data_IF_427880601800
#
_entry.id   IF_427880601800
#
_cell.length_a   1.000
_cell.length_b   1.000
_cell.length_c   1.000
_cell.angle_alpha   90.00
_cell.angle_beta   90.00
_cell.angle_gamma   90.00
#
_symmetry.space_group_name_H-M   'P 1'
#
loop_
_entity.id
_entity.type
_entity.pdbx_description
1 polymer ?
#
# COMPACT_ATOMS: atom_id res chain seq x y z
N UNK A 1 8.48 34.08 3.38
CA UNK A 1 8.01 32.27 2.76
C UNK A 1 8.92 31.44 4.45
N UNK A 2 7.80 30.66 5.13
CA UNK A 2 8.24 29.67 5.68
C UNK A 2 8.02 28.99 4.84
N UNK A 3 8.94 27.93 4.39
CA UNK A 3 9.29 26.82 4.57
C UNK A 3 8.86 25.80 5.38
N UNK A 4 7.55 25.28 5.26
CA UNK A 4 7.33 24.06 6.30
C UNK A 4 7.61 22.72 5.45
N UNK A 5 8.73 22.66 6.31
CA UNK A 5 9.91 21.33 5.76
C UNK A 5 8.98 19.79 6.04
N UNK A 6 9.28 19.31 5.29
CA UNK A 6 8.95 17.57 5.37
C UNK A 6 9.28 17.00 6.66
N UNK A 7 10.16 17.81 7.22
CA UNK A 7 10.48 17.25 8.41
C UNK A 7 9.51 17.75 9.60
N UNK A 8 8.80 19.19 9.48
CA UNK A 8 7.74 19.99 10.71
C UNK A 8 6.70 19.03 10.37
N UNK A 9 5.86 18.23 9.44
CA UNK A 9 5.08 17.86 9.43
C UNK A 9 4.76 16.38 9.69
N UNK A 10 6.05 15.72 9.51
CA UNK A 10 6.30 14.64 9.83
C UNK A 10 6.70 14.16 11.34
N UNK A 11 6.96 15.11 12.10
CA UNK A 11 6.85 15.67 13.47
C UNK A 11 5.73 15.44 14.43
N UNK A 12 5.04 16.84 13.64
CA UNK A 12 3.53 16.99 13.88
C UNK A 12 2.38 15.18 14.05
N UNK A 13 2.68 15.01 12.61
CA UNK A 13 1.68 13.71 12.76
C UNK A 13 2.58 12.62 13.55
N UNK A 14 3.56 12.42 14.02
CA UNK A 14 4.22 11.95 14.78
C UNK A 14 3.44 12.47 16.53
N UNK A 15 3.84 13.30 16.98
CA UNK A 15 3.30 13.96 17.95
C UNK A 15 2.15 13.36 18.70
N UNK A 16 1.49 13.39 16.95
CA UNK A 16 -0.13 12.86 17.54
C UNK A 16 -0.48 11.55 17.73
N UNK A 17 0.60 11.14 16.93
CA UNK A 17 0.59 9.25 16.85
C UNK A 17 0.26 9.10 18.22
N UNK A 18 1.46 9.57 18.86
CA UNK A 18 2.22 9.48 20.35
C UNK A 18 1.09 9.76 21.05
N UNK A 19 0.26 10.83 20.94
CA UNK A 19 -0.82 10.76 21.99
C UNK A 19 -2.00 10.37 21.90
N UNK A 20 -1.93 9.41 20.11
CA UNK A 20 -3.09 8.84 19.93
C UNK A 20 -2.92 7.32 20.97
N UNK A 21 -1.94 6.98 20.88
CA UNK A 21 -1.50 5.70 21.80
C UNK A 21 -0.95 5.89 23.34
N UNK A 22 -1.05 6.93 23.51
CA UNK A 22 -1.43 7.08 25.00
C UNK A 22 -2.38 7.21 25.54
N UNK A 23 -3.35 7.80 24.45
CA UNK A 23 -4.89 7.57 25.15
C UNK A 23 -5.39 5.90 24.81
N UNK A 24 -4.73 5.30 23.50
CA UNK A 24 -5.36 3.97 23.58
C UNK A 24 -4.97 2.78 25.20
N UNK A 25 -3.44 3.21 24.88
CA UNK A 25 -3.16 2.28 26.28
C UNK A 25 -3.42 2.69 27.76
N UNK A 26 -4.06 4.27 27.89
CA UNK A 26 -5.00 4.24 29.08
C UNK A 26 -6.31 3.35 29.06
N UNK A 27 -7.10 3.94 28.03
CA UNK A 27 -8.18 3.11 27.92
C UNK A 27 -8.23 1.45 27.78
N UNK A 28 -7.48 1.35 27.60
CA UNK A 28 -6.70 -0.53 27.44
C UNK A 28 -6.28 -0.84 28.88
N UNK A 29 -6.38 -0.41 30.34
CA UNK A 29 -6.01 -0.31 31.19
C UNK A 29 -4.51 -0.47 31.57
N UNK A 30 -2.54 -0.37 30.77
CA UNK A 30 -1.54 -0.89 30.74
C UNK A 30 -0.87 0.56 30.94
N UNK A 31 -1.44 1.29 31.62
CA UNK A 31 -1.18 2.53 32.24
C UNK A 31 -0.52 2.15 33.46
N UNK A 32 0.97 1.77 33.60
CA UNK A 32 1.97 1.83 34.37
C UNK A 32 2.28 3.04 35.23
N UNK A 33 1.73 3.24 36.54
CA UNK A 33 2.09 4.26 37.09
C UNK A 33 2.92 5.00 36.68
N UNK A 34 2.78 6.20 36.26
CA UNK A 34 3.93 7.37 36.55
C UNK A 34 2.93 8.47 35.63
N UNK A 35 1.93 9.20 36.43
CA UNK A 35 2.14 10.84 36.04
C UNK A 35 0.80 10.87 36.87
N UNK A 36 1.29 12.00 38.21
CA UNK A 36 -0.11 12.13 38.77
C UNK A 36 -0.87 13.20 38.38
N UNK A 37 -1.93 12.64 37.66
CA UNK A 37 -3.19 13.14 37.29
C UNK A 37 -4.68 12.60 38.02
N UNK A 38 -5.09 13.35 38.66
CA UNK A 38 -7.03 12.10 39.25
C UNK A 38 -7.71 11.91 38.05
N UNK A 39 -7.85 10.91 37.37
CA UNK A 39 -8.87 10.15 36.91
C UNK A 39 -8.81 8.79 37.42
N UNK A 40 -9.78 8.20 37.30
CA UNK A 40 -9.99 6.29 37.94
C UNK A 40 -9.91 5.82 37.30
N UNK A 41 -8.50 5.08 37.64
CA UNK A 41 -7.99 3.97 37.10
C UNK A 41 -8.22 2.65 37.20
N UNK A 42 -9.70 2.37 37.31
CA UNK A 42 -10.25 1.35 37.90
C UNK A 42 -10.87 0.53 37.43
N UNK A 43 -12.01 0.32 35.88
CA UNK A 43 -12.60 -0.55 35.61
C UNK A 43 -11.71 -1.56 35.35
N UNK A 44 -10.67 -1.79 34.53
CA UNK A 44 -9.67 -2.85 34.04
C UNK A 44 -9.49 -4.43 35.70
N UNK A 45 -8.90 -3.13 36.60
CA UNK A 45 -8.21 -3.72 38.06
C UNK A 45 -9.36 -4.21 38.59
N UNK A 46 -10.65 -3.29 38.47
CA UNK A 46 -11.79 -3.76 39.29
C UNK A 46 -12.19 -5.19 39.00
N UNK A 47 -12.27 -5.58 37.19
CA UNK A 47 -12.72 -6.39 36.51
C UNK A 47 -11.60 -7.46 37.33
N UNK A 48 -10.07 -7.37 37.00
CA UNK A 48 -9.40 -8.37 37.03
C UNK A 48 -9.86 -8.86 38.51
N UNK A 49 -10.02 -7.99 39.53
CA UNK A 49 -10.01 -7.92 41.13
C UNK A 49 -11.45 -9.22 41.16
N UNK A 50 -12.14 -8.49 40.14
CA UNK A 50 -13.78 -9.25 40.67
C UNK A 50 -13.74 -10.50 39.89
N UNK A 51 -12.79 -10.86 38.58
CA UNK A 51 -12.47 -12.48 38.74
C UNK A 51 -11.72 -13.31 39.11
N UNK A 52 -10.58 -12.71 40.08
CA UNK A 52 -9.74 -13.49 40.53
C UNK A 52 -10.83 -14.06 42.10
N UNK A 53 -11.71 -12.97 42.58
CA UNK A 53 -12.39 -13.17 43.68
C UNK A 53 -13.16 -14.29 43.45
N UNK A 54 -13.60 -14.12 42.51
CA UNK A 54 -14.82 -15.34 41.53
C UNK A 54 -14.02 -16.60 41.70
N UNK A 55 -12.81 -16.80 40.77
CA UNK A 55 -11.85 -17.77 41.14
C UNK A 55 -11.51 -17.91 42.20
N UNK A 56 -11.68 -17.45 43.50
CA UNK A 56 -11.62 -18.00 44.91
C UNK A 56 -12.51 -18.14 45.53
N UNK A 57 -13.64 -17.70 45.15
CA UNK A 57 -14.84 -18.16 46.26
C UNK A 57 -15.02 -19.43 45.32
N UNK A 58 -14.96 -19.41 44.01
CA UNK A 58 -15.65 -20.67 43.09
C UNK A 58 -14.80 -21.44 44.08
N UNK A 59 -13.42 -21.79 43.34
CA UNK A 59 -12.60 -22.87 44.49
C UNK A 59 -12.90 -23.38 45.76
N UNK A 60 -13.17 -22.03 46.82
CA UNK A 60 -13.92 -22.35 48.07
C UNK A 60 -15.10 -22.88 48.40
N UNK A 61 -16.49 -22.35 47.40
CA UNK A 61 -17.58 -23.54 47.95
C UNK A 61 -17.09 -24.95 47.29
N UNK A 62 -16.28 -24.75 45.92
CA UNK A 62 -16.14 -26.29 45.10
C UNK A 62 -15.56 -27.39 46.68
N UNK A 63 -14.47 -26.70 46.74
CA UNK A 63 -14.02 -27.52 48.19
C UNK A 63 -14.32 -27.66 49.22
N UNK A 64 -15.42 -26.88 49.73
CA UNK A 64 -16.28 -27.22 51.18
C UNK A 64 -17.39 -28.41 50.39
N UNK A 65 -17.83 -28.30 49.22
CA UNK A 65 -19.01 -29.06 49.02
C UNK A 65 -18.24 -30.67 49.09
N UNK A 66 -17.03 -30.75 48.64
CA UNK A 66 -16.21 -31.75 49.02
C UNK A 66 -15.91 -32.23 50.03
N UNK A 67 -16.03 -31.80 51.14
CA UNK A 67 -15.42 -31.93 52.06
C UNK A 67 -16.59 -32.30 53.20
N UNK A 68 -17.90 -31.69 52.70
CA UNK A 68 -19.27 -32.21 53.27
C UNK A 68 -19.76 -33.06 52.32
N UNK A 69 -19.73 -33.56 51.61
CA UNK A 69 -20.10 -34.74 51.22
C UNK A 69 -19.55 -36.03 51.38
N UNK A 70 -18.49 -36.18 52.20
CA UNK A 70 -17.68 -37.05 52.65
C UNK A 70 -18.59 -37.20 53.93
N UNK A 71 -19.81 -36.41 54.53
CA UNK A 71 -20.35 -36.87 55.91
C UNK A 71 -22.22 -36.65 55.05
N UNK A 72 -22.30 -37.19 54.52
CA UNK A 72 -23.65 -37.96 54.63
C UNK A 72 -24.75 -36.43 54.02
N UNK A 73 -24.14 -35.26 54.04
CA UNK A 73 -25.02 -33.72 53.38
C UNK A 73 -25.16 -34.10 52.24
N UNK A 74 -25.90 -34.26 51.75
CA UNK A 74 -26.82 -33.73 50.75
C UNK A 74 -26.74 -33.49 49.47
N UNK A 75 -26.95 -33.97 48.27
CA UNK A 75 -27.05 -33.37 46.97
C UNK A 75 -27.53 -32.70 46.60
N UNK A 76 -28.28 -31.59 47.06
CA UNK A 76 -28.99 -30.24 47.23
C UNK A 76 -27.76 -29.46 47.22
N UNK A 77 -26.77 -29.65 48.37
CA UNK A 77 -25.70 -28.54 48.70
C UNK A 77 -25.15 -28.63 47.03
N UNK A 78 -25.01 -29.34 46.38
CA UNK A 78 -24.02 -29.39 45.22
C UNK A 78 -25.02 -29.00 43.84
N UNK A 79 -26.23 -28.64 44.33
CA UNK A 79 -26.93 -28.30 42.81
C UNK A 79 -26.75 -26.72 43.24
N UNK A 80 -26.90 -26.52 44.13
CA UNK A 80 -27.19 -24.70 44.73
C UNK A 80 -25.93 -24.13 44.42
N UNK A 81 -24.77 -25.09 44.63
CA UNK A 81 -23.54 -24.63 44.53
C UNK A 81 -23.10 -24.44 43.02
N UNK A 82 -23.43 -25.53 42.03
CA UNK A 82 -23.46 -25.24 41.06
C UNK A 82 -24.55 -24.45 40.13
N UNK A 83 -25.67 -23.88 40.65
CA UNK A 83 -26.46 -22.96 40.11
C UNK A 83 -25.60 -21.31 40.43
N UNK A 84 -25.19 -21.63 41.62
CA UNK A 84 -24.09 -19.78 42.25
C UNK A 84 -23.32 -19.58 41.29
N UNK A 85 -22.30 -20.80 41.06
CA UNK A 85 -21.46 -20.95 39.84
C UNK A 85 -21.97 -20.24 38.74
N UNK A 86 -23.02 -20.96 38.00
CA UNK A 86 -23.38 -20.64 36.77
C UNK A 86 -24.07 -19.09 37.07
N UNK A 87 -24.58 -18.45 37.92
CA UNK A 87 -24.90 -17.15 37.95
C UNK A 87 -24.18 -16.47 37.82
N UNK A 88 -22.78 -16.53 38.76
CA UNK A 88 -21.75 -15.64 39.06
C UNK A 88 -20.65 -16.23 37.36
N UNK A 89 -20.82 -16.68 37.01
CA UNK A 89 -20.14 -17.14 35.40
C UNK A 89 -21.16 -16.07 34.30
N UNK A 90 -21.99 -16.14 34.46
CA UNK A 90 -22.83 -15.08 33.81
C UNK A 90 -23.10 -13.74 34.00
N UNK A 91 -22.95 -13.41 35.66
CA UNK A 91 -22.59 -11.83 35.65
C UNK A 91 -20.87 -11.52 35.39
N UNK A 92 -20.05 -12.45 35.39
CA UNK A 92 -18.57 -12.36 35.04
C UNK A 92 -18.63 -12.09 33.27
N UNK A 93 -19.40 -12.59 32.29
CA UNK A 93 -19.18 -12.33 31.49
C UNK A 93 -20.45 -11.47 30.68
N UNK A 94 -21.15 -11.02 31.24
CA UNK A 94 -22.00 -9.99 31.13
C UNK A 94 -21.01 -8.42 31.12
N UNK A 95 -20.42 -8.14 32.69
CA UNK A 95 -19.36 -7.27 32.59
C UNK A 95 -18.02 -7.50 31.98
N UNK A 96 -17.74 -8.59 31.48
CA UNK A 96 -16.47 -8.60 30.13
C UNK A 96 -16.76 -7.83 29.42
N UNK A 97 -18.35 -8.38 28.80
CA UNK A 97 -18.62 -8.12 27.27
C UNK A 97 -19.22 -5.83 27.69
N UNK A 98 -20.01 -5.68 28.70
CA UNK A 98 -19.81 -4.36 28.75
C UNK A 98 -18.72 -3.65 28.68
N UNK A 99 -17.19 -3.99 29.47
CA UNK A 99 -15.86 -4.06 29.50
C UNK A 99 -15.35 -4.09 28.21
N UNK A 100 -15.65 -4.91 27.11
CA UNK A 100 -15.19 -5.02 25.67
C UNK A 100 -15.85 -3.94 24.95
N UNK A 101 -17.07 -3.34 24.93
CA UNK A 101 -18.09 -2.75 24.15
C UNK A 101 -16.89 -1.04 25.01
N UNK A 102 -17.47 -1.32 25.63
CA UNK A 102 -16.96 0.03 26.12
C UNK A 102 -15.44 0.99 26.09
N UNK A 103 -14.15 -0.88 25.86
CA UNK A 103 -13.23 -0.04 25.61
C UNK A 103 -12.93 0.17 23.86
N UNK A 104 -13.84 -0.79 23.46
CA UNK A 104 -13.80 -0.58 21.88
C UNK A 104 -14.72 0.65 21.00
N UNK A 105 -15.55 0.86 22.03
CA UNK A 105 -16.35 2.24 21.69
C UNK A 105 -15.29 3.53 22.11
N UNK A 106 -14.84 3.70 22.66
CA UNK A 106 -13.41 4.18 23.41
C UNK A 106 -12.71 4.45 22.43
N UNK A 107 -12.08 3.12 22.12
CA UNK A 107 -10.84 3.15 20.92
C UNK A 107 -11.10 3.87 19.34
N UNK A 108 -12.54 3.01 19.30
CA UNK A 108 -13.17 4.22 17.77
C UNK A 108 -12.85 5.33 18.06
N UNK A 109 -13.72 5.88 18.73
CA UNK A 109 -13.91 7.22 19.05
C UNK A 109 -12.22 8.51 19.11
N UNK A 110 -11.47 7.60 19.87
CA UNK A 110 -9.99 8.39 19.33
C UNK A 110 -9.63 7.76 18.26
N UNK A 111 -9.72 7.16 17.38
CA UNK A 111 -9.73 6.57 16.06
C UNK A 111 -9.91 7.88 14.78
N UNK A 112 -11.34 8.01 15.49
CA UNK A 112 -12.12 8.75 14.62
C UNK A 112 -11.96 10.75 14.74
N UNK A 113 -11.52 10.40 16.09
CA UNK A 113 -11.05 11.76 16.06
C UNK A 113 -9.56 12.14 15.61
N UNK A 114 -9.12 11.23 15.58
CA UNK A 114 -7.34 11.47 14.95
C UNK A 114 -7.23 11.33 13.09
N UNK A 115 -8.48 10.57 12.66
CA UNK A 115 -8.94 10.85 11.53
C UNK A 115 -9.29 11.96 10.76
N UNK A 116 -10.07 13.15 11.95
CA UNK A 116 -10.89 14.45 11.53
C UNK A 116 -9.59 15.28 11.81
N UNK A 117 -8.84 15.03 12.60
CA UNK A 117 -7.45 15.88 12.66
C UNK A 117 -6.14 15.84 11.76
N UNK A 118 -6.34 14.47 11.35
CA UNK A 118 -5.66 14.59 9.90
C UNK A 118 -6.23 15.01 8.99
N UNK A 119 -7.21 14.79 8.97
CA UNK A 119 -7.77 15.22 7.69
C UNK A 119 -8.04 16.75 7.36
N UNK A 120 -8.47 17.43 8.77
CA UNK A 120 -8.25 19.02 9.15
C UNK A 120 -6.79 19.62 8.63
N UNK A 121 -5.94 18.52 9.08
CA UNK A 121 -4.16 19.22 8.86
C UNK A 121 -3.86 18.98 6.78
N UNK A 122 -4.43 17.76 6.35
CA UNK A 122 -3.99 17.64 5.02
C UNK A 122 -4.72 18.83 4.24
N UNK A 123 -6.22 19.09 4.69
CA UNK A 123 -6.72 20.36 4.32
C UNK A 123 -6.38 21.48 4.12
N UNK A 124 -5.62 21.98 5.29
CA UNK A 124 -4.91 23.28 5.92
C UNK A 124 -3.98 23.16 4.66
N UNK A 125 -3.13 22.17 4.47
CA UNK A 125 -1.83 22.35 3.77
C UNK A 125 -2.04 22.32 2.45
N UNK A 126 -3.08 21.71 1.89
CA UNK A 126 -3.41 21.81 0.08
C UNK A 126 -3.89 22.78 0.13
N UNK A 127 -4.93 23.58 0.90
CA UNK A 127 -5.73 25.01 1.26
C UNK A 127 -4.36 26.17 0.87
N UNK A 128 -3.57 25.84 1.85
CA UNK A 128 -2.15 26.88 1.91
C UNK A 128 -1.32 26.77 0.69
N UNK A 129 -0.98 25.35 0.20
CA UNK A 129 -0.55 25.67 -0.80
C UNK A 129 -0.88 25.51 -2.63
N UNK A 130 -2.57 25.21 -2.63
CA UNK A 130 -2.78 26.51 -3.68
C UNK A 130 -3.62 27.32 -3.76
N UNK A 131 -3.52 27.97 -2.64
CA UNK A 131 -3.90 29.37 -2.36
C UNK A 131 -2.54 29.92 -2.94
N UNK A 132 -0.95 30.09 -2.29
CA UNK A 132 0.26 30.18 -3.20
C UNK A 132 0.29 30.08 -4.66
N UNK A 133 0.01 28.77 -5.17
CA UNK A 133 -0.10 28.71 -6.64
C UNK A 133 -0.85 29.61 -7.19
N UNK A 134 -2.36 29.44 -6.84
CA UNK A 134 -3.10 30.71 -6.69
C UNK A 134 -2.81 32.20 -7.35
N UNK A 135 -1.92 32.37 -6.35
CA UNK A 135 -1.14 33.53 -6.21
C UNK A 135 -0.30 33.81 -7.03
N UNK A 136 0.74 33.15 -7.41
CA UNK A 136 1.81 32.70 -8.18
C UNK A 136 1.45 32.92 -9.95
N UNK A 137 0.19 31.72 -10.16
CA UNK A 137 -0.49 31.75 -11.19
C UNK A 137 -0.76 33.16 -11.86
N UNK A 138 -1.29 33.98 -11.01
CA UNK A 138 -1.92 35.64 -11.00
C UNK A 138 -0.84 36.45 -11.26
N UNK A 139 0.07 36.42 -10.79
CA UNK A 139 0.93 37.29 -10.78
C UNK A 139 1.51 37.13 -12.30
N UNK A 140 2.17 35.74 -12.46
CA UNK A 140 2.74 35.45 -13.87
C UNK A 140 1.67 35.72 -14.96
N UNK A 141 0.31 35.46 -15.18
CA UNK A 141 -0.40 35.43 -15.98
C UNK A 141 -0.60 37.10 -15.96
N UNK A 142 -0.66 37.92 -15.12
CA UNK A 142 -0.40 39.33 -15.01
C UNK A 142 1.09 39.84 -15.71
N UNK A 143 2.09 39.23 -15.49
CA UNK A 143 3.32 39.73 -16.17
C UNK A 143 3.31 39.11 -17.57
N UNK A 144 3.02 38.27 -18.06
CA UNK A 144 2.61 37.60 -19.67
C UNK A 144 1.76 38.32 -20.14
N UNK A 145 0.21 39.16 -19.34
CA UNK A 145 -0.28 40.16 -20.36
C UNK A 145 0.29 40.89 -20.55
N UNK A 146 1.09 41.65 -19.78
CA UNK A 146 2.15 43.30 -20.19
C UNK A 146 2.81 42.70 -21.25
N UNK A 147 3.87 41.51 -21.05
CA UNK A 147 4.63 41.09 -22.57
C UNK A 147 4.24 41.20 -23.61
N UNK A 148 3.02 40.59 -23.34
CA UNK A 148 2.04 40.41 -24.82
C UNK A 148 1.59 41.80 -25.21
N UNK A 149 1.08 42.64 -24.75
CA UNK A 149 0.68 44.01 -25.04
C UNK A 149 1.87 44.55 -25.27
N UNK A 150 2.99 44.40 -24.84
CA UNK A 150 4.59 45.23 -25.66
C UNK A 150 4.78 44.40 -26.68
N UNK A 151 4.72 43.19 -26.66
CA UNK A 151 4.83 42.51 -28.35
C UNK A 151 4.01 43.16 -29.04
N UNK A 152 2.81 43.43 -29.30
CA UNK A 152 1.40 43.47 -29.82
C UNK A 152 2.33 45.24 -30.11
N UNK A 153 2.46 46.27 -29.46
CA UNK A 153 2.92 47.35 -29.81
C UNK A 153 4.06 47.47 -30.53
N UNK A 154 4.90 46.45 -30.01
CA UNK A 154 6.47 46.23 -31.58
C UNK A 154 6.35 45.78 -32.33
N UNK A 155 4.87 45.08 -32.37
CA UNK A 155 4.74 44.52 -34.17
C UNK A 155 4.09 45.88 -34.58
N UNK A 156 3.04 46.41 -33.98
CA UNK A 156 2.83 47.42 -34.67
C UNK A 156 3.13 48.65 -35.32
N UNK A 157 4.30 48.95 -34.57
CA UNK A 157 5.00 49.90 -34.74
C UNK A 157 6.32 49.42 -35.75
N UNK A 158 6.56 48.33 -35.82
CA UNK A 158 7.60 47.44 -36.78
C UNK A 158 6.55 47.40 -38.32
N UNK A 159 5.22 46.95 -38.04
CA UNK A 159 4.61 47.23 -39.29
C UNK A 159 4.13 48.17 -39.77
N UNK A 160 4.23 49.50 -39.16
CA UNK A 160 4.21 50.89 -39.69
C UNK A 160 5.57 51.12 -39.85
N UNK A 161 6.37 50.94 -39.86
CA UNK A 161 8.19 51.59 -40.53
C UNK A 161 8.04 50.66 -42.07
N UNK A 162 7.70 49.41 -41.46
CA UNK A 162 7.76 48.44 -43.28
C UNK A 162 6.70 49.77 -44.08
N UNK A 163 5.74 49.15 -43.34
CA UNK A 163 4.71 50.02 -44.73
C UNK A 163 5.18 51.25 -45.05
N UNK A 164 5.65 52.17 -44.50
CA UNK A 164 6.61 53.59 -44.94
C UNK A 164 8.16 53.53 -45.30
N UNK A 165 7.97 51.89 -45.59
CA UNK A 165 9.71 51.57 -45.84
C UNK A 165 9.50 50.90 -47.63
N UNK A 166 8.19 50.14 -47.56
CA UNK A 166 7.47 49.92 -48.89
C UNK A 166 6.88 50.80 -49.84
N UNK A 167 6.67 51.86 -49.24
CA UNK A 167 5.90 52.88 -50.11
C UNK A 167 7.07 53.94 -50.56
N UNK A 168 7.99 54.07 -49.48
CA UNK A 168 9.43 54.59 -49.94
C UNK A 168 10.05 54.15 -51.35
N UNK A 169 10.19 52.87 -51.29
CA UNK A 169 10.57 51.41 -52.37
C UNK A 169 10.18 52.25 -53.35
N UNK A 170 8.56 52.11 -53.49
CA UNK A 170 7.78 51.71 -54.74
C UNK A 170 7.62 53.35 -55.51
N UNK A 171 7.85 54.39 -54.29
CA UNK A 171 8.30 55.88 -54.56
C UNK A 171 9.47 56.18 -56.12
N UNK A 172 10.53 55.30 -54.91
CA UNK A 172 11.74 55.44 -55.70
C UNK A 172 12.06 54.47 -56.74
N UNK A 173 11.27 53.33 -57.07
CA UNK A 173 10.93 52.53 -58.56
C UNK A 173 10.14 53.21 -59.31
N UNK A 174 9.00 54.08 -59.06
CA UNK A 174 8.26 54.62 -60.33
C UNK A 174 8.83 55.90 -60.68
N UNK A 175 10.22 56.29 -60.01
CA UNK A 175 10.19 57.89 -60.05
C UNK A 175 11.23 57.78 -61.90
N UNK A 176 10.69 58.45 -62.61
CA UNK A 176 10.98 58.23 -64.14
C UNK A 176 12.43 58.63 -64.18
N UNK A 177 13.46 59.30 -63.41
CA UNK A 177 14.95 59.55 -63.53
C UNK A 177 15.45 58.39 -63.08
N UNK A 178 14.86 57.81 -62.21
CA UNK A 178 16.11 56.84 -61.56
C UNK A 178 16.48 55.72 -62.47
N UNK A 179 17.62 55.64 -62.71
CA UNK A 179 18.81 54.91 -63.32
C UNK A 179 18.99 54.06 -62.58
N UNK A 180 20.68 53.67 -62.63
CA UNK A 180 20.59 51.99 -61.78
C UNK A 180 20.04 51.68 -60.23
N UNK A 181 19.77 52.51 -59.65
CA UNK A 181 18.88 52.52 -58.35
C UNK A 181 18.01 51.66 -58.63
N UNK A 182 16.78 51.51 -59.81
CA UNK A 182 15.70 51.30 -59.65
C UNK A 182 15.53 49.68 -59.60
N UNK A 183 16.61 49.42 -60.85
CA UNK A 183 17.13 48.18 -61.11
C UNK A 183 17.51 47.60 -59.90
N UNK A 184 18.48 48.09 -59.33
CA UNK A 184 18.82 47.75 -58.11
C UNK A 184 17.84 46.91 -57.23
N UNK A 185 16.40 47.95 -56.69
CA UNK A 185 15.33 47.74 -56.01
C UNK A 185 14.76 46.48 -56.42
N UNK A 186 14.44 46.19 -57.66
CA UNK A 186 14.37 45.15 -58.27
C UNK A 186 15.06 44.22 -58.03
N UNK A 187 15.79 43.66 -58.18
CA UNK A 187 17.12 43.40 -57.72
C UNK A 187 17.14 42.34 -56.62
N UNK A 188 17.11 43.66 -55.53
CA UNK A 188 16.88 43.38 -54.00
C UNK A 188 15.55 42.55 -53.71
N UNK A 189 14.62 43.28 -54.31
CA UNK A 189 13.06 42.61 -53.89
C UNK A 189 12.83 40.99 -54.82
N UNK A 190 13.69 40.51 -55.73
CA UNK A 190 13.80 39.26 -56.08
C UNK A 190 14.56 38.91 -55.40
N UNK A 191 15.36 39.12 -54.70
CA UNK A 191 16.54 38.41 -53.31
C UNK A 191 15.77 38.39 -52.64
N UNK A 192 15.12 39.07 -52.04
CA UNK A 192 14.29 39.20 -50.87
C UNK A 192 12.97 38.03 -50.58
N UNK A 193 12.46 37.92 -52.10
CA UNK A 193 11.19 37.01 -52.38
C UNK A 193 11.76 35.66 -52.23
N UNK A 194 12.97 35.46 -52.53
CA UNK A 194 14.12 34.18 -53.13
C UNK A 194 13.83 33.74 -51.07
N UNK A 195 14.65 34.67 -50.40
CA UNK A 195 14.99 34.64 -48.84
C UNK A 195 13.51 34.16 -48.41
N UNK A 196 12.79 34.53 -48.59
CA UNK A 196 11.31 34.46 -47.96
C UNK A 196 10.75 32.88 -48.14
N UNK A 197 10.70 32.59 -49.33
CA UNK A 197 10.46 31.16 -49.63
C UNK A 197 11.33 30.33 -49.09
N UNK A 198 12.85 30.54 -49.50
CA UNK A 198 13.57 29.98 -48.40
C UNK A 198 13.23 29.38 -47.10
N UNK A 199 12.80 30.60 -46.60
CA UNK A 199 12.55 30.43 -44.82
C UNK A 199 11.42 30.01 -44.84
N UNK A 200 10.77 30.31 -45.47
CA UNK A 200 9.24 29.17 -45.18
C UNK A 200 9.58 27.48 -45.61
N UNK A 201 10.43 27.50 -46.61
CA UNK A 201 10.51 25.84 -46.60
C UNK A 201 11.55 25.21 -45.74
N UNK A 202 12.22 25.81 -45.03
CA UNK A 202 13.03 25.74 -44.25
C UNK A 202 11.96 25.77 -42.81
N UNK A 203 10.98 26.26 -42.76
CA UNK A 203 10.10 26.40 -41.44
C UNK A 203 9.22 25.02 -41.50
N UNK A 204 9.17 24.35 -42.43
CA UNK A 204 8.29 23.46 -42.75
C UNK A 204 8.81 22.35 -42.53
N UNK A 205 10.41 22.11 -43.21
CA UNK A 205 11.40 21.32 -42.62
C UNK A 205 11.53 21.64 -41.03
N UNK A 206 11.74 21.98 -40.82
CA UNK A 206 11.77 22.13 -38.74
C UNK A 206 10.43 21.18 -37.97
N UNK A 207 8.88 22.01 -38.97
CA UNK A 207 8.02 21.57 -37.95
C UNK A 207 7.90 19.89 -38.35
N UNK A 208 8.30 19.67 -39.52
CA UNK A 208 8.73 18.05 -39.73
C UNK A 208 9.44 17.23 -38.89
N UNK A 209 10.61 17.86 -38.88
CA UNK A 209 11.42 17.48 -37.97
C UNK A 209 11.04 17.41 -36.37
N UNK A 210 10.01 18.36 -35.86
CA UNK A 210 9.57 18.39 -34.58
C UNK A 210 8.74 17.14 -34.55
N UNK A 211 7.74 16.97 -35.48
CA UNK A 211 6.46 15.74 -35.47
C UNK A 211 7.49 14.54 -35.45
N UNK A 212 8.24 14.34 -36.28
CA UNK A 212 9.34 13.34 -36.33
C UNK A 212 9.40 12.47 -34.75
N UNK A 213 10.91 13.61 -33.89
CA UNK A 213 10.63 13.70 -32.82
C UNK A 213 9.24 13.26 -31.41
N UNK A 214 8.00 13.75 -31.98
CA UNK A 214 7.12 13.25 -31.19
C UNK A 214 6.50 12.06 -31.27
N UNK A 215 7.55 11.78 -32.64
CA UNK A 215 6.70 10.45 -33.04
C UNK A 215 7.62 9.02 -32.83
N UNK A 216 9.25 9.66 -32.46
CA UNK A 216 10.05 8.61 -31.88
C UNK A 216 10.11 9.26 -30.35
N UNK A 217 9.47 9.87 -29.84
CA UNK A 217 9.39 9.76 -28.23
C UNK A 217 8.11 8.84 -27.77
N UNK A 218 7.11 8.80 -28.81
CA UNK A 218 6.03 7.96 -28.46
C UNK A 218 6.61 6.81 -28.20
N UNK A 219 6.95 6.26 -29.92
CA UNK A 219 8.17 5.11 -29.79
C UNK A 219 8.49 4.52 -28.75
N UNK A 220 9.41 5.37 -28.32
CA UNK A 220 10.60 5.24 -27.05
C UNK A 220 9.67 5.08 -25.67
N UNK A 221 8.70 5.37 -25.51
CA UNK A 221 7.78 5.28 -24.36
C UNK A 221 7.07 4.13 -24.71
N UNK A 222 6.37 3.81 -25.68
CA UNK A 222 5.69 2.80 -25.82
C UNK A 222 6.91 1.32 -25.87
N UNK A 223 8.22 1.51 -26.31
CA UNK A 223 8.95 -0.09 -26.19
C UNK A 223 10.03 0.18 -24.31
N UNK A 224 10.06 1.01 -23.84
CA UNK A 224 10.17 1.23 -21.99
C UNK A 224 9.30 0.74 -21.46
N UNK A 225 7.99 0.75 -21.81
CA UNK A 225 6.75 0.17 -20.88
C UNK A 225 6.81 -0.95 -21.29
N UNK A 226 6.88 -1.69 -22.61
CA UNK A 226 7.16 -3.28 -22.91
C UNK A 226 8.16 -3.81 -21.99
N UNK A 227 9.17 -3.06 -22.10
CA UNK A 227 10.71 -3.54 -21.44
C UNK A 227 10.25 -3.99 -19.84
N UNK A 228 9.55 -2.68 -19.14
CA UNK A 228 8.81 -2.78 -17.85
C UNK A 228 8.11 -3.78 -17.52
N UNK A 229 7.34 -4.61 -18.76
CA UNK A 229 6.40 -5.63 -18.15
C UNK A 229 7.40 -6.73 -18.57
N UNK A 230 8.32 -7.06 -19.38
CA UNK A 230 8.99 -8.04 -19.64
C UNK A 230 9.84 -8.48 -18.30
N UNK A 231 10.14 -7.49 -17.75
CA UNK A 231 10.89 -7.23 -16.46
C UNK A 231 9.91 -7.76 -15.07
N UNK A 232 8.79 -7.14 -14.90
CA UNK A 232 7.85 -8.12 -14.20
C UNK A 232 7.70 -9.61 -14.83
N UNK A 233 7.34 -9.51 -15.91
CA UNK A 233 6.96 -11.55 -16.01
C UNK A 233 8.16 -12.07 -15.62
N UNK A 234 9.61 -11.67 -16.29
CA UNK A 234 10.87 -12.09 -15.39
C UNK A 234 10.97 -12.20 -14.18
N UNK A 235 10.82 -11.26 -13.13
CA UNK A 235 10.69 -11.20 -11.93
C UNK A 235 9.98 -12.35 -11.18
N UNK A 236 8.55 -12.19 -12.11
CA UNK A 236 7.42 -13.66 -11.33
C UNK A 236 7.90 -14.97 -11.83
N UNK A 237 8.71 -14.99 -12.83
CA UNK A 237 9.24 -16.21 -13.45
C UNK A 237 10.23 -17.12 -12.59
N UNK A 238 10.72 -16.19 -12.42
CA UNK A 238 12.19 -16.26 -11.19
C UNK A 238 11.92 -16.65 -9.87
N UNK A 239 10.68 -16.09 -9.45
CA UNK A 239 9.68 -16.62 -8.15
C UNK A 239 9.56 -17.55 -8.20
N UNK A 240 8.76 -17.72 -9.27
CA UNK A 240 8.10 -19.25 -9.72
C UNK A 240 8.72 -20.45 -9.39
N UNK A 241 10.06 -20.27 -10.35
CA UNK A 241 11.44 -21.22 -10.58
C UNK A 241 11.55 -21.18 -9.07
N UNK A 242 12.29 -20.31 -8.35
CA UNK A 242 12.37 -20.23 -6.92
C UNK A 242 11.93 -21.16 -5.95
N UNK A 243 10.40 -20.74 -6.30
CA UNK A 243 9.35 -21.96 -4.93
C UNK A 243 9.45 -23.27 -5.69
N UNK A 244 9.32 -23.87 -6.64
CA UNK A 244 9.45 -24.86 -7.49
C UNK A 244 11.00 -25.64 -6.85
N UNK A 245 12.24 -25.02 -7.15
CA UNK A 245 13.10 -25.50 -6.74
C UNK A 245 13.27 -25.68 -5.40
N UNK A 246 12.51 -24.65 -4.32
CA UNK A 246 12.15 -24.96 -3.12
C UNK A 246 11.87 -26.43 -2.95
N UNK A 247 9.99 -26.67 -3.09
CA UNK A 247 9.36 -27.87 -3.41
C UNK A 247 10.03 -29.03 -3.65
N UNK A 248 10.94 -28.92 -4.61
CA UNK A 248 12.05 -30.38 -5.38
C UNK A 248 12.50 -30.66 -4.11
N UNK A 249 13.62 -29.44 -3.61
CA UNK A 249 14.74 -29.62 -2.65
C UNK A 249 14.19 -30.32 -1.33
N UNK A 250 13.22 -29.67 -1.21
CA UNK A 250 12.28 -29.95 0.42
C UNK A 250 11.54 -31.52 0.10
N UNK A 251 11.52 -32.08 -0.91
CA UNK A 251 10.75 -33.50 -1.69
C UNK A 251 12.37 -34.25 -1.62
N UNK A 252 13.26 -33.99 -1.98
CA UNK A 252 14.08 -34.34 -2.36
C UNK A 252 14.90 -35.03 -0.64
N UNK A 253 15.12 -34.32 0.28
CA UNK A 253 15.48 -34.13 1.86
C UNK A 253 14.65 -34.79 2.43
N UNK A 254 13.11 -34.98 2.09
CA UNK A 254 12.00 -36.13 2.78
C UNK A 254 12.50 -37.42 2.03
N UNK A 255 12.89 -38.02 1.43
CA UNK A 255 12.88 -38.98 0.45
C UNK A 255 14.43 -39.54 0.84
N UNK A 256 15.78 -38.46 1.40
CA UNK A 256 16.48 -39.14 1.79
C UNK A 256 16.49 -39.55 3.27
N UNK A 257 15.42 -38.57 4.20
CA UNK A 257 15.36 -38.79 5.64
C UNK A 257 14.33 -40.05 5.51
N UNK A 258 13.29 -40.92 4.70
CA UNK A 258 12.69 -41.49 4.64
C UNK A 258 13.74 -42.80 3.93
N UNK A 259 14.89 -42.75 3.54
CA UNK A 259 16.01 -43.51 3.18
C UNK A 259 16.60 -43.89 4.19
N UNK A 260 16.71 -43.02 4.84
CA UNK A 260 17.81 -43.07 5.68
C UNK A 260 17.25 -44.15 7.23
N UNK A 261 15.84 -43.63 7.02
CA UNK A 261 15.15 -44.68 8.51
C UNK A 261 14.60 -45.93 7.46
N UNK A 262 14.36 -46.36 6.49
CA UNK A 262 14.38 -47.40 6.38
C UNK A 262 15.60 -48.40 6.37
N UNK A 263 16.71 -47.82 6.04
CA UNK A 263 18.22 -48.11 6.33
C UNK A 263 18.72 -48.56 7.76
N UNK A 264 18.19 -47.45 8.60
CA UNK A 264 18.33 -47.70 9.98
C UNK A 264 17.23 -48.96 10.43
N UNK A 265 15.92 -48.86 10.30
CA UNK A 265 15.12 -49.83 10.51
C UNK A 265 15.53 -51.38 9.90
N UNK A 266 15.70 -51.68 8.58
CA UNK A 266 16.78 -52.38 8.48
C UNK A 266 17.91 -52.90 8.99
N UNK A 267 18.73 -52.14 9.34
CA UNK A 267 20.18 -52.36 10.28
C UNK A 267 19.54 -52.79 11.31
N UNK A 268 18.57 -52.37 12.45
CA UNK A 268 18.01 -52.68 13.31
C UNK A 268 17.76 -54.35 13.44
N UNK A 269 16.82 -54.70 12.32
CA UNK A 269 15.97 -56.00 12.11
C UNK A 269 17.25 -56.66 11.56
N UNK A 270 18.32 -56.32 10.94
CA UNK A 270 20.00 -57.10 11.00
C UNK A 270 20.41 -57.59 12.35
N UNK A 271 20.58 -55.95 12.92
CA UNK A 271 21.31 -56.22 14.45
C UNK A 271 20.34 -56.78 15.53
N UNK A 272 19.02 -57.25 14.89
CA UNK A 272 18.19 -58.44 16.10
C UNK A 272 18.12 -59.91 15.54
N UNK A 273 19.11 -60.55 16.00
CA UNK A 273 19.13 -61.74 15.65
C UNK A 273 18.04 -62.86 16.20
N UNK A 274 17.87 -61.71 17.41
CA UNK A 274 16.49 -63.06 18.45
C UNK A 274 14.69 -62.92 18.00
N UNK A 275 14.64 -61.73 17.19
CA UNK A 275 13.15 -61.83 16.35
C UNK A 275 12.56 -62.63 15.17
N UNK A 276 13.20 -63.21 14.45
CA UNK A 276 13.35 -64.49 13.75
C UNK A 276 13.27 -65.75 14.25
N UNK A 277 13.04 -66.05 15.14
CA UNK A 277 12.95 -67.36 15.72
C UNK A 277 11.37 -67.31 16.34
N UNK A 278 10.46 -66.88 15.43
CA UNK A 278 8.76 -67.56 16.30
C UNK A 278 8.40 -68.06 14.76
N UNK A 279 8.35 -69.41 14.49
CA UNK A 279 7.95 -70.07 13.19
C UNK A 279 6.49 -70.49 13.44
N UNK A 280 5.42 -70.14 12.57
CA UNK A 280 4.53 -70.84 12.04
C UNK A 280 3.51 -71.89 13.12
N UNK A 281 3.04 -70.66 13.44
CA UNK A 281 1.25 -71.58 13.24
C UNK A 281 0.20 -70.75 13.92
N UNK A 282 -0.83 -71.19 13.27
CA UNK A 282 -2.26 -70.02 13.61
C UNK A 282 -2.24 -69.33 12.11
N UNK A 283 -2.75 -69.30 11.03
CA UNK A 283 -4.03 -69.54 10.53
C UNK A 283 -4.04 -69.84 8.76
N UNK A 284 -4.05 -71.31 8.55
CA UNK A 284 -4.87 -71.66 6.96
C UNK A 284 -6.49 -71.86 7.83
N UNK A 285 -6.84 -70.23 7.28
CA UNK A 285 -8.35 -70.81 6.66
C UNK A 285 -9.42 -69.70 6.71
N UNK A 286 -8.76 -69.16 5.42
CA UNK A 286 -10.38 -68.85 4.57
C UNK A 286 -9.87 -68.12 3.05
N UNK A 287 -9.47 -68.79 2.65
CA UNK A 287 -9.64 -68.85 0.47
C UNK A 287 -11.51 -67.87 0.46
N UNK A 288 -11.58 -67.06 0.01
CA UNK A 288 -12.58 -66.77 -1.37
C UNK A 288 -12.12 -65.87 -2.20
N UNK A 289 -12.04 -65.89 -2.81
CA UNK A 289 -11.95 -64.76 -4.30
C UNK A 289 -12.65 -63.43 -3.96
N UNK A 290 -11.75 -62.65 -4.93
CA UNK A 290 -12.08 -61.53 -6.00
C UNK A 290 -11.16 -61.64 -6.77
N UNK A 291 -11.01 -61.74 -8.32
CA UNK A 291 -10.35 -61.14 -9.10
C UNK A 291 -10.57 -60.16 -9.81
N UNK A 292 -9.34 -59.46 -10.70
CA UNK A 292 -9.59 -58.40 -11.62
C UNK A 292 -11.38 -57.55 -11.99
N UNK A 293 -10.60 -56.30 -12.11
CA UNK A 293 -10.36 -55.81 -13.59
C UNK A 293 -10.34 -54.26 -12.97
N UNK A 294 -9.36 -53.88 -13.70
CA UNK A 294 -8.87 -52.36 -14.35
C UNK A 294 -9.37 -51.48 -14.37
N UNK A 295 -8.61 -50.02 -14.73
CA UNK A 295 -8.92 -48.67 -15.22
C UNK A 295 -8.76 -47.80 -14.81
N UNK A 296 -7.90 -46.64 -15.20
CA UNK A 296 -7.96 -45.36 -15.02
C UNK A 296 -9.44 -44.56 -15.32
N UNK A 297 -9.49 -43.57 -14.73
CA UNK A 297 -9.95 -42.19 -15.41
C UNK A 297 -9.09 -41.29 -15.86
N UNK A 298 -8.35 -41.08 -16.75
CA UNK A 298 -7.75 -39.54 -17.51
C UNK A 298 -9.26 -38.16 -17.00
N UNK A 299 -8.27 -37.45 -16.54
CA UNK A 299 -9.38 -36.39 -16.57
C UNK A 299 -8.32 -34.66 -16.86
N UNK A 300 -8.50 -34.83 -18.15
CA UNK A 300 -8.65 -33.37 -18.83
C UNK A 300 -9.16 -32.75 -18.38
N UNK A 301 -8.97 -31.20 -17.65
CA UNK A 301 -9.12 -29.67 -17.87
C UNK A 301 -8.06 -28.86 -17.99
#
# INVERSE_FOLDING_TARGET
MNKTSPSSLHSTIRSRLDQLQLKCRELCGNGASRSGATAPHEPLHEFFSSVQLWKERSLHRALESLDKAAGAASTDSHVEAMEDHEKAAKDLFELARVLLDRTWHGMNLQLEGFAEDLAALVDSIVGSRLEEQRQVHASVVGGLKVENRKLARTCQELHGVNAGLEERLQALENAPDAGGDAILCHKLRARVQHLVIRQHELSVELERAAEERVKHRRELEKTKALLAEAQKSLALTRAMQEKETRQLAALAQLNHAHLAQVLEASSEAAADPRRHQHPLESNVATSEATGENTSEPSAAT
#
